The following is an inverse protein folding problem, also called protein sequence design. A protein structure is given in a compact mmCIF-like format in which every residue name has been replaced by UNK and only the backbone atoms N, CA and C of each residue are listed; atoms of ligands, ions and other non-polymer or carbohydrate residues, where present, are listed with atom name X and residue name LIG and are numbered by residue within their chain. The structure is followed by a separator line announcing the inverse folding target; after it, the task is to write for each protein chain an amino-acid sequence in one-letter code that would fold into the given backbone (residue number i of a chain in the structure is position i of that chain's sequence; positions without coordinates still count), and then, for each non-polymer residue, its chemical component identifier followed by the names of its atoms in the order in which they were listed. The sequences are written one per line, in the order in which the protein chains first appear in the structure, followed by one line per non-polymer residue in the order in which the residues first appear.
data_IF_270542063089
#
_entry.id   IF_270542063089
#
_cell.length_a   1.000
_cell.length_b   1.000
_cell.length_c   1.000
_cell.angle_alpha   90.00
_cell.angle_beta   90.00
_cell.angle_gamma   90.00
#
_symmetry.space_group_name_H-M   'P 1'
#
loop_
_entity.id
_entity.type
_entity.pdbx_description
1 polymer ?
#
# COMPACT_ATOMS: atom_id res chain seq x y z
N UNK A 1 -30.25 -41.13 28.16
CA UNK A 1 -29.32 -40.60 27.51
C UNK A 1 -29.50 -39.08 28.00
N UNK A 2 -28.66 -38.45 29.28
CA UNK A 2 -28.84 -37.23 29.05
C UNK A 2 -28.61 -36.40 28.41
N UNK A 3 -29.26 -35.54 28.06
CA UNK A 3 -29.62 -34.25 27.24
C UNK A 3 -27.95 -32.89 27.56
N UNK A 4 -27.37 -33.25 28.74
CA UNK A 4 -27.15 -32.62 29.67
C UNK A 4 -25.63 -32.90 29.20
N UNK A 5 -25.16 -34.29 28.91
CA UNK A 5 -23.91 -35.15 28.60
C UNK A 5 -23.39 -34.76 27.42
N UNK A 6 -24.17 -34.25 26.45
CA UNK A 6 -23.69 -34.54 25.26
C UNK A 6 -22.92 -32.77 24.71
N UNK A 7 -21.78 -32.84 24.16
CA UNK A 7 -21.06 -31.72 23.69
C UNK A 7 -21.67 -30.52 22.60
N UNK A 8 -22.44 -31.30 22.04
CA UNK A 8 -23.43 -30.40 20.93
C UNK A 8 -24.44 -29.75 21.29
N UNK A 9 -25.17 -30.21 22.56
CA UNK A 9 -25.90 -29.34 23.31
C UNK A 9 -25.33 -28.35 23.81
N UNK A 10 -24.10 -28.24 24.85
CA UNK A 10 -23.55 -26.89 25.01
C UNK A 10 -23.30 -25.81 23.92
N UNK A 11 -22.62 -26.37 22.37
CA UNK A 11 -22.40 -25.38 21.26
C UNK A 11 -23.72 -24.77 20.56
N UNK A 12 -24.89 -26.34 20.69
CA UNK A 12 -26.16 -25.30 20.32
C UNK A 12 -26.58 -24.19 21.57
N UNK A 13 -26.56 -24.43 22.60
CA UNK A 13 -27.33 -23.51 23.45
C UNK A 13 -26.27 -22.09 23.68
N UNK A 14 -24.56 -22.57 23.11
CA UNK A 14 -23.80 -21.15 23.08
C UNK A 14 -23.96 -20.41 21.71
N UNK A 15 -24.73 -21.20 20.83
CA UNK A 15 -25.15 -20.42 19.79
C UNK A 15 -26.65 -19.36 19.29
N UNK A 16 -27.30 -20.03 20.27
CA UNK A 16 -28.38 -19.87 20.37
C UNK A 16 -28.52 -18.66 21.37
N UNK A 17 -27.57 -18.12 22.44
CA UNK A 17 -27.67 -17.08 23.08
C UNK A 17 -26.85 -15.98 22.74
N UNK A 18 -25.14 -16.64 21.93
CA UNK A 18 -23.81 -15.64 22.07
C UNK A 18 -24.46 -15.38 20.47
N UNK A 19 -25.36 -15.65 19.26
CA UNK A 19 -25.72 -14.90 18.01
C UNK A 19 -26.15 -13.63 18.62
N UNK A 20 -27.61 -13.70 18.91
CA UNK A 20 -28.51 -12.53 19.35
C UNK A 20 -27.36 -11.68 20.29
N UNK A 21 -26.88 -12.26 21.26
CA UNK A 21 -26.08 -11.32 21.97
C UNK A 21 -24.76 -10.21 21.03
N UNK A 22 -23.93 -11.18 19.96
CA UNK A 22 -23.61 -10.54 19.23
C UNK A 22 -24.43 -9.34 18.10
N UNK A 23 -25.11 -9.93 18.02
CA UNK A 23 -25.99 -9.47 17.04
C UNK A 23 -26.65 -7.44 17.95
N UNK A 24 -26.61 -7.52 18.78
CA UNK A 24 -27.00 -6.62 19.92
C UNK A 24 -25.66 -5.66 20.05
N UNK A 25 -24.66 -6.40 20.66
CA UNK A 25 -23.61 -5.30 20.32
C UNK A 25 -23.29 -5.24 19.54
N UNK A 26 -22.65 -5.57 18.11
CA UNK A 26 -22.62 -5.14 16.98
C UNK A 26 -23.40 -4.22 16.25
N UNK A 27 -24.95 -4.08 16.70
CA UNK A 27 -25.35 -3.09 16.00
C UNK A 27 -25.77 -1.90 17.09
N UNK A 28 -25.17 -2.17 18.30
CA UNK A 28 -24.83 -0.56 19.36
C UNK A 28 -23.26 -0.16 19.08
N UNK A 29 -23.00 -1.26 18.55
CA UNK A 29 -21.04 -0.76 17.94
C UNK A 29 -21.20 0.02 17.12
N UNK A 30 -22.19 -0.89 15.59
CA UNK A 30 -22.50 0.53 14.29
C UNK A 30 -23.63 1.75 14.83
N UNK A 31 -23.87 1.77 15.49
CA UNK A 31 -24.90 3.20 15.67
C UNK A 31 -23.85 4.01 16.52
N UNK A 32 -22.99 3.84 17.61
CA UNK A 32 -21.93 4.47 18.01
C UNK A 32 -20.98 5.23 17.05
N UNK A 33 -20.58 4.08 16.00
CA UNK A 33 -19.42 4.40 14.90
C UNK A 33 -20.32 5.31 13.74
N UNK A 34 -21.75 5.16 13.37
CA UNK A 34 -22.84 5.77 12.56
C UNK A 34 -22.53 7.50 12.99
N UNK A 35 -22.56 7.55 14.55
CA UNK A 35 -23.31 8.79 15.49
C UNK A 35 -22.04 9.38 15.53
N UNK A 36 -20.30 9.03 15.46
CA UNK A 36 -19.25 9.65 15.20
C UNK A 36 -18.56 10.02 13.72
N UNK A 37 -19.36 9.61 12.76
CA UNK A 37 -18.79 9.78 11.28
C UNK A 37 -17.94 8.89 11.35
N UNK A 38 -17.78 7.80 12.07
CA UNK A 38 -16.42 6.92 11.68
C UNK A 38 -16.55 6.35 10.28
N UNK A 39 -15.36 6.20 9.72
CA UNK A 39 -15.31 5.38 7.88
C UNK A 39 -15.30 3.55 8.26
N UNK A 40 -15.34 3.52 10.14
CA UNK A 40 -15.43 1.84 10.30
C UNK A 40 -17.01 1.04 10.41
N UNK A 41 -17.83 2.57 10.38
CA UNK A 41 -18.95 2.02 10.19
C UNK A 41 -19.50 0.53 9.00
N UNK A 42 -19.08 1.11 8.02
CA UNK A 42 -19.57 -0.03 7.06
C UNK A 42 -18.52 -1.61 7.71
N UNK A 43 -17.84 -1.61 7.81
CA UNK A 43 -17.05 -2.48 8.76
C UNK A 43 -17.76 -3.02 9.42
N UNK A 44 -18.57 -2.66 10.63
CA UNK A 44 -19.11 -2.99 11.69
C UNK A 44 -20.33 -3.64 11.12
N UNK A 45 -21.06 -3.14 9.89
CA UNK A 45 -22.10 -3.63 9.58
C UNK A 45 -22.28 -4.97 8.90
N UNK A 46 -20.84 -5.07 7.86
CA UNK A 46 -20.59 -6.68 7.08
C UNK A 46 -20.42 -7.25 7.93
N UNK A 47 -19.75 -7.25 9.61
CA UNK A 47 -19.55 -8.19 10.29
C UNK A 47 -20.10 -8.96 11.03
N UNK A 48 -21.72 -7.71 11.41
CA UNK A 48 -22.88 -7.85 11.53
C UNK A 48 -24.04 -9.15 10.96
N UNK A 49 -23.81 -8.41 9.75
CA UNK A 49 -24.84 -9.00 8.73
C UNK A 49 -24.31 -10.17 8.19
N UNK A 50 -23.29 -10.41 7.97
CA UNK A 50 -23.02 -11.17 6.92
C UNK A 50 -21.90 -12.35 7.65
N UNK A 51 -20.76 -11.71 8.34
CA UNK A 51 -19.80 -12.60 9.26
C UNK A 51 -19.78 -13.23 10.49
N UNK A 52 -20.93 -12.76 11.21
CA UNK A 52 -21.50 -13.59 12.51
C UNK A 52 -22.78 -14.69 12.10
N UNK A 53 -23.37 -13.99 11.30
CA UNK A 53 -24.40 -14.84 10.75
C UNK A 53 -24.28 -16.41 10.21
N UNK A 54 -23.40 -15.90 9.60
CA UNK A 54 -22.51 -17.25 8.77
C UNK A 54 -21.46 -18.13 9.29
N UNK A 55 -20.80 -17.36 10.37
CA UNK A 55 -19.83 -18.06 11.61
C UNK A 55 -20.59 -18.71 12.45
N UNK A 56 -22.07 -17.97 12.92
CA UNK A 56 -22.72 -19.51 14.04
C UNK A 56 -23.44 -20.31 13.25
N UNK A 57 -23.84 -20.39 12.05
CA UNK A 57 -24.27 -21.28 10.73
C UNK A 57 -23.22 -22.41 10.72
N UNK A 58 -21.74 -22.30 10.48
CA UNK A 58 -20.40 -23.06 10.42
C UNK A 58 -20.48 -23.40 11.78
N UNK A 59 -20.38 -23.07 12.87
CA UNK A 59 -19.88 -24.02 13.82
C UNK A 59 -21.03 -25.05 14.33
N UNK A 60 -22.52 -24.49 13.96
CA UNK A 60 -23.48 -24.77 14.12
C UNK A 60 -23.65 -26.46 13.37
N UNK A 61 -23.35 -25.84 12.13
CA UNK A 61 -22.91 -27.39 11.20
C UNK A 61 -21.87 -28.41 12.14
N UNK A 62 -20.44 -27.56 12.06
CA UNK A 62 -19.31 -28.50 12.65
C UNK A 62 -19.29 -28.87 14.37
N UNK A 63 -19.78 -28.23 15.06
CA UNK A 63 -20.07 -28.49 16.16
C UNK A 63 -20.74 -29.43 16.88
N UNK A 64 -22.37 -28.77 16.28
CA UNK A 64 -23.42 -29.10 16.91
C UNK A 64 -24.02 -30.54 16.24
N UNK A 65 -24.03 -30.46 14.84
CA UNK A 65 -24.64 -31.55 13.45
C UNK A 65 -23.30 -32.40 13.47
N UNK A 66 -22.07 -31.85 14.07
CA UNK A 66 -21.34 -33.02 14.02
C UNK A 66 -20.58 -33.58 12.31
N UNK A 67 -20.75 -31.99 11.55
CA UNK A 67 -20.68 -32.83 10.13
C UNK A 67 -19.08 -32.80 10.02
N UNK A 68 -18.38 -33.60 9.02
CA UNK A 68 -17.05 -33.33 9.05
C UNK A 68 -16.89 -32.34 8.18
N UNK A 69 -15.86 -31.72 8.58
CA UNK A 69 -15.52 -30.77 7.97
C UNK A 69 -15.01 -30.88 6.33
N UNK A 70 -14.62 -32.39 5.95
CA UNK A 70 -14.35 -32.27 4.73
C UNK A 70 -15.86 -32.18 3.77
N UNK A 71 -16.90 -32.30 4.38
CA UNK A 71 -17.96 -32.17 3.49
C UNK A 71 -18.42 -30.96 2.51
N UNK A 72 -18.59 -31.40 1.16
CA UNK A 72 -19.02 -30.02 0.53
C UNK A 72 -19.37 -29.17 0.42
N UNK A 73 -20.63 -29.52 1.39
CA UNK A 73 -21.70 -28.10 2.14
C UNK A 73 -20.67 -27.27 3.30
N UNK A 74 -19.95 -27.77 4.14
CA UNK A 74 -19.10 -27.16 5.00
C UNK A 74 -17.66 -26.44 4.13
N UNK A 75 -17.45 -26.63 3.24
CA UNK A 75 -16.07 -26.59 2.74
C UNK A 75 -16.53 -25.08 1.90
N UNK A 76 -17.86 -25.06 0.94
CA UNK A 76 -18.40 -24.08 0.34
C UNK A 76 -18.50 -22.92 0.94
N UNK A 77 -19.44 -23.89 2.53
CA UNK A 77 -19.31 -22.19 3.62
C UNK A 77 -18.45 -21.50 4.14
N UNK A 78 -17.33 -22.59 4.47
CA UNK A 78 -16.07 -22.05 5.08
C UNK A 78 -15.47 -21.40 3.87
N UNK A 79 -15.22 -21.57 3.01
CA UNK A 79 -14.64 -20.59 1.81
C UNK A 79 -15.57 -19.41 1.99
N UNK A 80 -16.47 -19.18 1.63
CA UNK A 80 -17.63 -18.25 2.06
C UNK A 80 -17.40 -16.81 2.79
N UNK A 81 -17.02 -18.01 4.19
CA UNK A 81 -16.98 -17.63 5.48
C UNK A 81 -15.10 -16.43 5.32
N UNK A 82 -14.24 -17.58 4.69
CA UNK A 82 -12.94 -16.90 4.49
C UNK A 82 -12.93 -15.54 3.66
N UNK A 83 -13.74 -15.63 2.31
CA UNK A 83 -13.87 -14.65 1.39
C UNK A 83 -14.27 -13.16 2.26
N UNK A 84 -15.36 -13.37 3.10
CA UNK A 84 -16.46 -12.26 3.75
C UNK A 84 -14.91 -11.69 4.66
N UNK A 85 -14.30 -12.75 5.56
CA UNK A 85 -13.00 -12.61 6.13
C UNK A 85 -12.31 -11.01 5.52
N UNK A 86 -11.53 -12.02 4.38
CA UNK A 86 -10.58 -11.31 3.80
C UNK A 86 -11.37 -9.54 3.03
N UNK A 87 -12.86 -10.04 2.72
CA UNK A 87 -13.01 -8.39 2.09
C UNK A 87 -13.11 -7.50 3.29
N UNK A 88 -13.52 -8.09 4.52
CA UNK A 88 -13.60 -7.14 6.31
C UNK A 88 -12.26 -6.84 6.25
N UNK A 89 -10.98 -7.50 6.01
CA UNK A 89 -9.48 -7.05 6.32
C UNK A 89 -9.09 -5.64 5.13
N UNK A 90 -9.45 -6.02 3.88
CA UNK A 90 -9.04 -5.52 3.22
C UNK A 90 -9.53 -4.06 3.48
N UNK A 91 -11.18 -3.97 3.77
CA UNK A 91 -12.00 -2.65 3.91
C UNK A 91 -11.72 -1.98 5.37
N UNK A 92 -11.43 -3.13 6.09
CA UNK A 92 -10.29 -2.22 7.35
C UNK A 92 -8.94 -1.73 7.09
N UNK A 93 -8.16 -2.20 6.60
CA UNK A 93 -7.03 -1.62 5.78
C UNK A 93 -7.15 -0.47 5.30
N UNK A 94 -8.03 -0.34 3.88
CA UNK A 94 -8.50 0.48 3.32
C UNK A 94 -8.98 1.85 4.53
N UNK A 95 -9.86 1.85 5.22
CA UNK A 95 -10.69 2.38 6.11
C UNK A 95 -9.23 2.83 6.83
N UNK A 96 -8.54 2.87 7.29
CA UNK A 96 -7.32 2.99 8.38
C UNK A 96 -6.54 3.83 7.81
N UNK A 97 -5.68 3.19 6.89
CA UNK A 97 -4.86 3.41 5.56
C UNK A 97 -4.64 4.98 5.01
N UNK A 98 -6.03 5.29 4.43
CA UNK A 98 -6.08 5.84 3.30
C UNK A 98 -7.49 7.07 3.40
N UNK A 99 -8.75 6.53 4.10
CA UNK A 99 -10.00 7.30 4.53
C UNK A 99 -9.65 7.98 6.26
N UNK A 100 -8.86 7.93 6.66
CA UNK A 100 -8.39 8.16 7.74
C UNK A 100 -6.82 9.87 7.57
N UNK A 101 -6.54 9.63 6.62
CA UNK A 101 -5.68 10.62 6.47
C UNK A 101 -6.06 11.82 6.13
N UNK A 102 -5.03 12.62 6.98
CA UNK A 102 -5.24 14.35 6.97
C UNK A 102 -5.01 14.49 4.99
N UNK A 103 -5.61 15.82 5.09
CA UNK A 103 -5.52 16.25 3.33
C UNK A 103 -4.45 17.18 2.66
N UNK A 104 -3.56 17.11 3.84
CA UNK A 104 -1.75 17.26 3.00
C UNK A 104 -1.01 16.16 3.36
N UNK A 105 -1.65 14.67 3.50
CA UNK A 105 -0.68 13.86 3.41
C UNK A 105 -0.23 12.85 2.01
N UNK A 106 1.01 12.67 2.17
CA UNK A 106 1.47 11.69 0.65
C UNK A 106 0.65 10.72 0.64
N UNK A 107 0.02 10.20 1.56
CA UNK A 107 -0.79 8.75 0.94
C UNK A 107 -2.06 9.20 -0.05
N UNK A 108 -2.46 10.66 0.27
CA UNK A 108 -3.80 11.14 -0.59
C UNK A 108 -2.92 11.29 -1.83
N UNK A 109 -1.33 11.49 -2.54
CA UNK A 109 -0.80 11.78 -3.50
C UNK A 109 -0.45 10.59 -4.33
N UNK A 110 -0.87 9.58 -4.22
CA UNK A 110 -0.64 8.23 -4.39
C UNK A 110 -1.48 8.03 -5.69
N UNK A 111 -1.36 7.63 -6.71
CA UNK A 111 -1.77 7.46 -7.67
C UNK A 111 -2.74 6.59 -7.46
N UNK A 112 -4.11 6.36 -7.90
CA UNK A 112 -5.50 5.33 -7.36
C UNK A 112 -4.89 4.09 -7.84
N UNK A 113 -4.40 4.13 -8.92
CA UNK A 113 -3.90 2.59 -9.77
C UNK A 113 -2.84 1.87 -8.94
N UNK A 114 -1.70 2.23 -8.07
CA UNK A 114 -1.12 1.71 -6.83
C UNK A 114 -1.73 1.34 -6.25
N UNK A 115 -2.84 1.65 -5.20
CA UNK A 115 -3.65 1.49 -4.23
C UNK A 115 -4.65 -0.13 -5.00
N UNK A 116 -4.86 0.18 -6.07
CA UNK A 116 -5.99 -0.68 -6.75
C UNK A 116 -4.92 -1.87 -7.17
N UNK A 117 -3.81 -2.16 -7.71
CA UNK A 117 -2.86 -3.11 -8.16
C UNK A 117 -2.73 -3.69 -6.68
N UNK A 118 -2.50 -2.98 -5.99
CA UNK A 118 -2.10 -3.76 -4.59
C UNK A 118 -3.04 -4.68 -3.66
N UNK A 119 -4.60 -3.83 -3.89
CA UNK A 119 -5.79 -4.29 -3.31
C UNK A 119 -6.01 -6.07 -4.16
N UNK A 120 -5.74 -6.01 -5.64
CA UNK A 120 -6.01 -7.22 -6.56
C UNK A 120 -4.70 -8.07 -6.25
N UNK A 121 -3.83 -7.87 -6.00
CA UNK A 121 -3.06 -8.48 -5.36
C UNK A 121 -2.80 -9.13 -4.25
N UNK A 122 -3.63 -8.54 -3.14
CA UNK A 122 -4.14 -9.40 -1.94
C UNK A 122 -5.09 -9.89 -1.92
N UNK A 123 -6.10 -9.79 -2.47
CA UNK A 123 -7.19 -10.28 -3.08
C UNK A 123 -7.25 -11.84 -3.74
N UNK A 124 -6.01 -11.44 -4.48
CA UNK A 124 -5.36 -12.87 -4.94
C UNK A 124 -4.79 -14.03 -4.34
N UNK A 125 -3.85 -13.05 -3.75
CA UNK A 125 -3.01 -14.29 -2.63
C UNK A 125 -4.46 -14.52 -1.57
N UNK A 126 -5.15 -13.88 -1.06
CA UNK A 126 -5.93 -14.41 0.14
C UNK A 126 -6.78 -15.44 -0.33
N UNK A 127 -7.28 -15.44 -1.81
CA UNK A 127 -8.08 -16.84 -2.23
C UNK A 127 -7.38 -17.41 -2.87
N UNK A 128 -6.02 -17.35 -3.23
CA UNK A 128 -5.05 -18.49 -3.20
C UNK A 128 -4.82 -19.57 -1.55
N UNK A 129 -5.03 -18.82 -1.16
CA UNK A 129 -4.37 -19.25 0.55
C UNK A 129 -5.77 -19.89 1.08
N UNK A 130 -7.00 -19.18 1.05
CA UNK A 130 -8.35 -19.94 1.13
C UNK A 130 -8.88 -21.19 0.40
N UNK A 131 -8.14 -21.30 -0.99
CA UNK A 131 -8.28 -22.48 -1.97
C UNK A 131 -7.58 -23.52 -1.39
N UNK A 132 -6.19 -22.94 -1.27
CA UNK A 132 -4.86 -23.75 -0.60
C UNK A 132 -5.55 -24.66 0.68
N UNK A 133 -5.81 -23.99 1.58
CA UNK A 133 -6.38 -24.48 2.94
C UNK A 133 -7.49 -25.32 3.06
N UNK A 134 -8.69 -24.86 2.30
CA UNK A 134 -9.81 -25.72 2.49
C UNK A 134 -10.22 -26.95 1.31
N UNK A 135 -9.62 -26.40 0.02
CA UNK A 135 -10.04 -27.27 -0.99
C UNK A 135 -8.73 -28.20 -1.21
N UNK A 136 -7.69 -28.13 -1.11
CA UNK A 136 -5.95 -28.61 -0.94
C UNK A 136 -5.25 -28.48 -1.97
N UNK A 137 -6.17 -27.15 -2.81
CA UNK A 137 -5.23 -26.83 -4.06
C UNK A 137 -3.79 -26.62 -4.21
N UNK A 138 -3.06 -26.70 -4.60
CA UNK A 138 -1.51 -26.85 -4.66
C UNK A 138 -1.30 -25.01 -5.35
N UNK A 139 -0.89 -24.32 -4.72
CA UNK A 139 -1.00 -22.86 -5.39
C UNK A 139 0.91 -22.55 -5.58
N UNK A 140 1.67 -23.78 -4.67
CA UNK A 140 3.00 -23.35 -5.25
C UNK A 140 3.52 -23.19 -6.92
N UNK A 141 2.90 -23.88 -7.48
CA UNK A 141 3.54 -23.56 -9.27
C UNK A 141 2.65 -22.03 -9.36
N UNK A 142 1.89 -21.32 -8.91
CA UNK A 142 1.11 -20.01 -9.18
C UNK A 142 1.93 -18.96 -8.69
N UNK A 143 2.59 -19.34 -7.43
CA UNK A 143 3.36 -18.38 -6.23
C UNK A 143 5.04 -18.76 -6.95
N UNK A 144 4.81 -19.78 -7.68
CA UNK A 144 6.52 -19.63 -8.30
C UNK A 144 6.45 -18.77 -9.35
N UNK A 145 5.57 -18.78 -10.16
CA UNK A 145 5.47 -17.89 -11.70
C UNK A 145 5.49 -16.61 -11.17
N UNK A 146 4.38 -15.91 -10.12
CA UNK A 146 4.12 -15.30 -9.90
C UNK A 146 5.53 -14.56 -9.05
N UNK A 147 6.17 -15.11 -8.44
CA UNK A 147 7.61 -14.77 -7.92
C UNK A 147 8.51 -14.43 -9.35
N UNK A 148 8.65 -15.63 -10.30
CA UNK A 148 9.55 -15.09 -12.06
C UNK A 148 9.07 -14.14 -12.02
N UNK A 149 7.68 -13.91 -12.41
CA UNK A 149 7.22 -12.56 -13.04
C UNK A 149 7.36 -11.84 -12.12
N UNK A 150 7.61 -11.23 -11.12
CA UNK A 150 7.85 -10.40 -10.04
C UNK A 150 9.68 -9.94 -9.91
N UNK A 151 10.36 -11.15 -10.50
CA UNK A 151 11.43 -10.58 -10.55
C UNK A 151 11.74 -10.03 -12.29
N UNK A 152 11.31 -10.42 -12.65
CA UNK A 152 11.39 -9.69 -14.52
C UNK A 152 10.75 -8.31 -14.63
N UNK A 153 9.58 -8.15 -14.05
CA UNK A 153 8.60 -6.50 -13.16
C UNK A 153 9.97 -5.83 -12.51
N UNK A 154 10.34 -6.34 -11.63
CA UNK A 154 11.63 -5.73 -11.00
C UNK A 154 12.69 -5.09 -11.84
N UNK A 155 13.11 -6.04 -12.70
CA UNK A 155 14.35 -5.67 -13.39
C UNK A 155 13.79 -4.88 -14.29
N UNK A 156 12.74 -4.70 -14.98
CA UNK A 156 12.01 -3.80 -15.94
C UNK A 156 11.74 -2.07 -15.58
N UNK A 157 11.86 -1.92 -13.73
CA UNK A 157 11.96 -1.11 -13.09
C UNK A 157 12.56 -0.64 -12.28
N UNK A 158 13.60 -1.39 -12.45
CA UNK A 158 15.00 -1.05 -11.48
C UNK A 158 15.55 0.63 -12.19
N UNK A 159 15.82 0.90 -13.16
CA UNK A 159 16.14 2.34 -13.24
C UNK A 159 14.95 3.30 -12.98
N UNK A 160 13.89 2.97 -13.16
CA UNK A 160 12.66 4.13 -12.61
C UNK A 160 12.69 4.27 -11.04
N UNK A 161 12.83 3.45 -10.72
CA UNK A 161 13.16 2.93 -9.22
C UNK A 161 14.35 4.03 -8.95
N UNK A 162 15.50 3.39 -9.38
CA UNK A 162 16.72 4.62 -9.49
C UNK A 162 16.32 5.80 -8.81
N UNK A 163 15.95 6.44 -10.48
CA UNK A 163 15.74 7.85 -10.64
C UNK A 163 14.78 8.41 -9.61
N UNK A 164 14.00 7.71 -8.97
CA UNK A 164 12.67 8.16 -7.68
C UNK A 164 13.60 8.31 -6.67
N UNK A 165 14.18 7.30 -6.02
CA UNK A 165 15.48 7.35 -5.39
C UNK A 165 16.87 8.20 -5.17
N UNK A 166 17.30 8.41 -6.19
CA UNK A 166 18.04 9.48 -6.25
C UNK A 166 17.71 10.80 -6.32
N UNK A 167 16.81 11.43 -6.61
CA UNK A 167 15.74 12.56 -6.53
C UNK A 167 15.07 12.75 -5.11
N UNK A 168 14.90 11.42 -4.28
CA UNK A 168 14.68 11.92 -3.00
C UNK A 168 15.85 12.25 -2.16
N UNK A 169 17.17 11.42 -2.37
CA UNK A 169 18.29 11.72 -1.93
C UNK A 169 18.87 13.51 -2.30
N UNK A 170 18.92 13.70 -3.26
CA UNK A 170 18.79 15.06 -3.76
C UNK A 170 18.10 16.01 -2.91
N UNK A 171 16.62 15.98 -2.68
CA UNK A 171 16.17 16.60 -1.55
C UNK A 171 16.11 16.47 -0.37
N UNK A 172 17.00 15.38 0.35
CA UNK A 172 17.29 15.35 1.58
C UNK A 172 18.36 16.15 1.85
N UNK A 173 19.63 15.86 1.45
CA UNK A 173 20.64 16.17 1.44
C UNK A 173 20.87 17.21 1.10
N UNK A 174 20.35 17.87 0.21
CA UNK A 174 20.44 19.41 -0.41
C UNK A 174 21.93 19.83 -0.75
N UNK A 175 22.92 19.35 -1.34
CA UNK A 175 23.49 19.33 -2.16
C UNK A 175 23.86 20.49 -2.82
N UNK A 176 22.70 21.15 -3.65
CA UNK A 176 22.65 22.67 -3.52
C UNK A 176 21.35 23.28 -3.17
N UNK A 177 20.89 24.02 -3.16
CA UNK A 177 19.56 25.00 -3.36
C UNK A 177 19.03 25.48 -4.38
N UNK A 178 18.35 26.41 -4.48
CA UNK A 178 17.43 27.40 -5.18
C UNK A 178 18.58 28.67 -5.21
N UNK A 179 18.94 29.12 -6.34
CA UNK A 179 19.82 30.44 -6.16
C UNK A 179 20.96 29.97 -6.38
N UNK A 180 21.62 28.17 -6.21
CA UNK A 180 23.03 28.05 -5.95
C UNK A 180 23.35 27.94 -7.95
N UNK A 181 24.47 28.14 -7.70
CA UNK A 181 25.78 28.48 -9.14
C UNK A 181 26.21 26.97 -9.76
N UNK A 182 25.75 26.04 -10.78
CA UNK A 182 25.96 24.56 -10.36
C UNK A 182 26.93 24.97 -11.85
N UNK A 183 28.24 23.88 -11.96
CA UNK A 183 28.66 23.59 -12.73
C UNK A 183 28.87 22.02 -13.52
N UNK A 184 28.49 21.46 -14.17
CA UNK A 184 28.09 20.25 -14.74
C UNK A 184 29.08 19.78 -15.84
N UNK A 185 29.10 18.50 -16.37
CA UNK A 185 30.12 18.75 -18.00
C UNK A 185 29.10 19.39 -18.76
N UNK A 186 27.73 19.07 -18.71
CA UNK A 186 26.85 19.81 -19.92
C UNK A 186 26.10 21.29 -19.59
N UNK A 187 26.33 21.92 -18.17
CA UNK A 187 25.72 22.85 -18.10
C UNK A 187 26.56 23.58 -16.97
N UNK A 188 26.12 25.24 -17.05
CA UNK A 188 26.63 25.98 -16.38
C UNK A 188 25.44 26.85 -16.17
N UNK A 189 24.99 27.13 -14.86
CA UNK A 189 23.65 28.04 -14.34
C UNK A 189 23.63 28.38 -13.25
N UNK A 190 22.32 28.85 -12.74
CA UNK A 190 21.94 29.02 -11.84
C UNK A 190 21.11 28.45 -11.67
N UNK A 191 20.51 27.09 -10.42
CA UNK A 191 19.77 26.71 -10.16
C UNK A 191 18.40 27.54 -9.87
N UNK A 192 17.18 27.72 -10.50
CA UNK A 192 15.98 28.06 -10.55
C UNK A 192 14.36 27.44 -9.95
N UNK A 193 14.84 25.94 -10.20
CA UNK A 193 13.90 25.32 -9.57
C UNK A 193 14.38 23.31 -9.18
N UNK A 194 14.18 23.14 -7.96
CA UNK A 194 14.49 22.08 -7.65
C UNK A 194 13.07 20.85 -7.30
N UNK A 195 12.99 19.79 -8.25
CA UNK A 195 11.59 18.86 -8.44
C UNK A 195 12.53 17.40 -8.00
N UNK A 196 11.20 16.73 -7.52
CA UNK A 196 11.27 15.26 -7.16
C UNK A 196 12.19 14.60 -8.19
N UNK A 197 12.10 14.84 -9.10
CA UNK A 197 12.49 13.92 -10.81
C UNK A 197 13.70 14.84 -11.43
N UNK A 198 13.81 16.31 -11.28
CA UNK A 198 14.43 17.20 -12.37
C UNK A 198 14.88 18.46 -11.23
N UNK A 199 16.46 18.75 -12.09
CA UNK A 199 16.97 20.47 -11.62
C UNK A 199 16.86 21.01 -12.69
N UNK A 200 15.96 22.64 -12.74
CA UNK A 200 16.18 23.62 -13.60
C UNK A 200 17.10 24.48 -13.56
N UNK A 201 18.31 24.73 -14.49
CA UNK A 201 19.41 25.11 -14.41
C UNK A 201 19.11 26.36 -15.54
N UNK A 202 18.84 27.54 -14.87
CA UNK A 202 19.22 28.29 -15.79
C UNK A 202 20.67 28.85 -16.32
N UNK A 203 20.92 28.69 -17.69
CA UNK A 203 22.52 29.37 -18.40
C UNK A 203 22.57 30.41 -18.73
N UNK A 204 21.63 30.95 -18.68
CA UNK A 204 21.82 32.56 -19.29
C UNK A 204 20.96 32.21 -20.89
N UNK A 205 21.81 31.89 -21.51
CA UNK A 205 21.07 31.13 -22.98
C UNK A 205 19.56 30.36 -23.15
N UNK A 206 19.32 29.80 -21.95
CA UNK A 206 17.76 29.21 -21.88
C UNK A 206 17.90 28.07 -20.80
N UNK A 207 16.75 27.60 -20.55
CA UNK A 207 16.42 26.91 -19.33
C UNK A 207 16.90 25.15 -19.34
N UNK A 208 18.08 24.76 -18.83
CA UNK A 208 18.08 23.00 -18.97
C UNK A 208 17.83 22.58 -17.97
N UNK A 209 16.91 21.41 -18.20
CA UNK A 209 16.01 20.46 -17.29
C UNK A 209 17.27 18.97 -17.59
N UNK A 210 17.59 19.08 -15.96
CA UNK A 210 18.42 17.73 -15.96
C UNK A 210 17.72 17.03 -14.86
N UNK A 211 17.76 15.79 -15.39
CA UNK A 211 17.15 14.54 -14.38
C UNK A 211 18.23 14.10 -13.22
N UNK A 212 17.40 13.97 -12.13
CA UNK A 212 17.83 14.09 -10.60
C UNK A 212 19.11 12.76 -10.68
N UNK A 213 18.54 11.66 -11.15
CA UNK A 213 19.71 10.15 -11.74
C UNK A 213 21.14 11.04 -12.06
N UNK A 214 20.69 11.56 -12.96
CA UNK A 214 21.68 12.24 -13.72
C UNK A 214 23.25 12.81 -13.04
N UNK A 215 22.17 13.92 -12.18
CA UNK A 215 23.03 14.65 -10.89
C UNK A 215 23.80 13.96 -9.86
N UNK A 216 22.65 12.67 -10.12
CA UNK A 216 23.38 11.70 -8.74
C UNK A 216 24.57 10.83 -8.78
N UNK A 217 24.59 10.82 -10.11
CA UNK A 217 26.04 9.92 -11.22
C UNK A 217 27.23 10.39 -11.83
N UNK A 218 27.11 11.97 -11.30
CA UNK A 218 27.58 12.49 -12.50
C UNK A 218 28.54 13.31 -11.42
N UNK A 219 29.59 13.85 -11.46
CA UNK A 219 30.50 14.95 -10.76
C UNK A 219 30.07 16.47 -11.00
N UNK A 220 29.68 16.70 -10.14
CA UNK A 220 28.85 18.76 -10.36
C UNK A 220 30.16 19.46 -9.17
N UNK A 221 30.21 20.79 -9.75
CA UNK A 221 30.47 21.66 -8.40
C UNK A 221 29.60 22.62 -8.75
N UNK A 222 29.23 22.59 -7.16
CA UNK A 222 28.50 24.08 -6.43
C UNK A 222 29.57 25.90 -6.55
N UNK A 223 29.27 26.08 -7.24
CA UNK A 223 29.95 27.47 -7.19
C UNK A 223 29.54 28.59 -6.31
N UNK A 224 28.29 28.18 -5.41
CA UNK A 224 28.13 29.33 -4.39
C UNK A 224 28.45 28.30 -2.87
N UNK A 225 29.02 27.37 -3.16
CA UNK A 225 29.73 26.97 -1.79
C UNK A 225 31.27 26.55 -2.09
N UNK A 226 31.83 26.56 -1.10
CA UNK A 226 31.60 27.75 0.30
C UNK A 226 31.62 29.05 -0.31
N UNK A 227 30.96 30.20 0.52
CA UNK A 227 30.92 31.37 0.32
C UNK A 227 31.95 32.07 0.34
N UNK A 228 31.84 32.86 -0.32
CA UNK A 228 33.39 34.18 -1.13
C UNK A 228 34.35 33.37 -1.72
N UNK A 229 34.46 32.21 -2.20
CA UNK A 229 35.88 31.35 -2.52
C UNK A 229 35.79 31.29 -3.98
N UNK A 230 35.57 32.01 -4.84
CA UNK A 230 35.41 31.87 -6.40
C UNK A 230 36.11 32.21 -6.92
N UNK A 231 36.78 31.50 -7.84
CA UNK A 231 37.85 32.30 -9.04
C UNK A 231 36.90 32.57 -10.05
N UNK A 232 37.21 34.26 -10.50
CA UNK A 232 36.55 34.15 -11.68
C UNK A 232 37.48 34.83 -12.63
N UNK A 233 37.86 34.08 -14.10
CA UNK A 233 38.58 34.29 -15.10
C UNK A 233 38.25 35.47 -16.08
N UNK A 234 38.45 36.35 -16.39
CA UNK A 234 37.90 37.15 -17.22
C UNK A 234 39.11 37.11 -18.72
N UNK A 235 38.71 36.73 -19.75
CA UNK A 235 39.70 36.74 -21.17
C UNK A 235 39.21 37.69 -21.67
N UNK A 236 39.89 38.99 -21.98
CA UNK A 236 39.53 39.78 -22.70
C UNK A 236 40.42 39.89 -24.08
N UNK A 237 40.10 40.13 -25.47
CA UNK A 237 40.71 40.23 -26.49
C UNK A 237 40.76 41.54 -27.18
N UNK A 238 41.96 42.45 -27.03
CA UNK A 238 42.06 43.32 -27.42
C UNK A 238 42.60 42.91 -29.14
N UNK A 239 41.79 44.19 -29.81
CA UNK A 239 42.34 43.98 -31.34
C UNK A 239 43.44 45.40 -31.37
N UNK A 240 44.52 44.60 -31.82
CA UNK A 240 45.57 45.49 -31.91
C UNK A 240 45.64 45.81 -33.53
N UNK A 241 44.68 46.96 -33.74
CA UNK A 241 45.17 48.21 -34.75
C UNK A 241 46.51 48.28 -35.38
#
# INVERSE_FOLDING_TARGET
MNLLDSTWFYWAVGIAIGLPAGLIVLTELHNILVRRNSHLARQASLLRNYLLPLGAVLLLLVKASEVPAEDPTVRVLTTAFGFLVLVLLLSLLNATLFQGAPQQSWRKRLPAIFVDVARFALIGIGLAVILSYIWGVRVGGLFAALGVTSVVIGLMLQNSVGQIVSGLFMLFEQPFRIDDWLETPTARGRVVEVNWRAVHIDTGSGLQIMPNSMLATTAFTNLSRPAGAHECSITTTFSTS
#
